data_IF_423264140330
#
_entry.id   IF_423264140330
#
_cell.length_a   1.000
_cell.length_b   1.000
_cell.length_c   1.000
_cell.angle_alpha   90.00
_cell.angle_beta   90.00
_cell.angle_gamma   90.00
#
_symmetry.space_group_name_H-M   'P 1'
#
loop_
_entity.id
_entity.type
_entity.pdbx_description
1 polymer ?
#
# COMPACT_ATOMS: atom_id res chain seq x y z
N UNK A 1 -16.92 4.48 -27.45
CA UNK A 1 -16.51 3.66 -25.76
C UNK A 1 -14.61 3.29 -26.54
N UNK A 2 -14.45 2.34 -26.97
CA UNK A 2 -12.84 2.08 -26.88
C UNK A 2 -11.87 3.24 -27.11
N UNK A 3 -11.78 4.59 -27.55
CA UNK A 3 -11.01 5.30 -27.85
C UNK A 3 -10.62 6.33 -26.12
N UNK A 4 -11.94 6.35 -25.61
CA UNK A 4 -11.42 6.91 -23.88
C UNK A 4 -11.06 5.95 -23.18
N UNK A 5 -11.46 4.60 -23.51
CA UNK A 5 -10.50 3.40 -22.51
C UNK A 5 -9.03 3.51 -22.80
N UNK A 6 -8.65 3.74 -24.52
CA UNK A 6 -7.39 3.68 -24.79
C UNK A 6 -6.37 4.56 -24.10
N UNK A 7 -7.20 5.87 -23.91
CA UNK A 7 -6.63 7.10 -23.76
C UNK A 7 -6.26 6.87 -22.28
N UNK A 8 -7.23 6.74 -21.27
CA UNK A 8 -7.54 6.59 -19.93
C UNK A 8 -6.13 5.25 -19.72
N UNK A 9 -5.96 4.28 -19.96
CA UNK A 9 -5.01 3.63 -20.45
C UNK A 9 -3.14 3.93 -20.46
N UNK A 10 -3.23 5.01 -21.75
CA UNK A 10 -2.32 5.67 -22.47
C UNK A 10 -1.54 6.46 -21.40
N UNK A 11 -2.58 7.64 -20.45
CA UNK A 11 -2.40 8.33 -19.35
C UNK A 11 -1.77 7.87 -18.11
N UNK A 12 -2.78 6.75 -18.07
CA UNK A 12 -1.90 6.00 -16.85
C UNK A 12 -0.77 5.78 -16.76
N UNK A 13 -0.67 5.02 -17.76
CA UNK A 13 0.82 4.63 -18.02
C UNK A 13 2.01 5.54 -18.33
N UNK A 14 2.15 7.04 -19.10
CA UNK A 14 2.44 8.04 -18.85
C UNK A 14 2.74 8.41 -17.47
N UNK A 15 1.67 8.30 -16.87
CA UNK A 15 1.76 8.49 -14.93
C UNK A 15 2.92 8.00 -14.69
N UNK A 16 2.77 6.56 -14.62
CA UNK A 16 4.06 5.45 -13.85
C UNK A 16 5.22 5.67 -14.63
N UNK A 17 5.38 5.96 -15.63
CA UNK A 17 6.76 6.53 -16.25
C UNK A 17 7.50 7.44 -15.64
N UNK A 18 6.57 8.49 -15.80
CA UNK A 18 6.76 9.63 -15.73
C UNK A 18 7.26 9.87 -13.42
N UNK A 19 6.05 9.34 -12.84
CA UNK A 19 6.78 9.12 -11.52
C UNK A 19 8.15 8.42 -11.42
N UNK A 20 8.51 7.47 -12.10
CA UNK A 20 9.32 7.07 -11.56
C UNK A 20 10.91 7.34 -12.33
N UNK A 21 10.44 8.44 -13.17
CA UNK A 21 11.40 9.29 -13.66
C UNK A 21 11.91 10.30 -12.60
N UNK A 22 10.83 10.99 -11.63
CA UNK A 22 10.68 12.07 -11.14
C UNK A 22 11.85 11.00 -10.28
N UNK A 23 11.22 9.94 -9.57
CA UNK A 23 12.10 9.32 -8.25
C UNK A 23 13.30 9.18 -8.69
N UNK A 24 13.97 8.75 -9.69
CA UNK A 24 15.76 8.66 -10.22
C UNK A 24 15.80 9.83 -10.17
N UNK A 25 15.15 10.88 -10.87
CA UNK A 25 16.03 12.20 -10.32
C UNK A 25 16.33 12.75 -8.82
N UNK A 26 15.45 12.31 -8.04
CA UNK A 26 15.32 12.93 -6.59
C UNK A 26 16.41 12.28 -6.17
N UNK A 27 16.27 10.61 -6.50
CA UNK A 27 17.91 10.01 -5.85
C UNK A 27 18.97 10.46 -6.71
N UNK A 28 19.38 10.51 -7.93
CA UNK A 28 20.59 10.34 -8.85
C UNK A 28 20.84 12.21 -8.56
N UNK A 29 19.97 13.45 -8.75
CA UNK A 29 20.50 14.49 -8.76
C UNK A 29 20.16 15.58 -7.25
N UNK A 30 18.57 15.02 -6.68
CA UNK A 30 18.84 15.73 -5.68
C UNK A 30 18.99 15.20 -4.38
N UNK A 31 19.40 14.11 -4.06
CA UNK A 31 20.34 13.68 -3.08
C UNK A 31 21.89 13.72 -3.32
N UNK A 32 22.29 13.89 -4.58
CA UNK A 32 23.79 14.03 -4.94
C UNK A 32 24.68 15.26 -4.78
N UNK A 33 23.14 16.08 -4.72
CA UNK A 33 23.79 17.52 -5.27
C UNK A 33 24.39 18.22 -3.90
N UNK A 34 25.59 18.61 -4.19
CA UNK A 34 26.48 19.26 -2.76
C UNK A 34 26.39 20.64 -3.36
N UNK A 35 26.37 21.13 -4.04
CA UNK A 35 25.74 22.82 -4.33
C UNK A 35 24.83 23.51 -4.44
N UNK A 36 24.77 24.52 -3.99
CA UNK A 36 23.10 25.58 -4.22
C UNK A 36 22.51 24.96 -5.88
N UNK A 37 23.85 25.84 -6.88
CA UNK A 37 23.19 25.54 -8.28
C UNK A 37 22.73 23.78 -8.44
N UNK A 38 23.72 22.97 -8.34
CA UNK A 38 23.41 21.51 -8.25
C UNK A 38 21.93 21.29 -7.49
N UNK A 39 21.55 22.01 -6.20
CA UNK A 39 20.06 21.52 -6.04
C UNK A 39 19.27 22.31 -7.11
N UNK A 40 19.26 23.51 -7.00
CA UNK A 40 18.26 24.28 -7.70
C UNK A 40 18.05 23.48 -9.07
N UNK A 41 18.98 22.97 -9.56
CA UNK A 41 18.93 22.59 -11.08
C UNK A 41 18.34 21.30 -10.52
N UNK A 42 18.17 20.16 -9.63
CA UNK A 42 17.58 19.21 -9.59
C UNK A 42 16.31 19.26 -9.66
N UNK A 43 16.17 19.94 -8.52
CA UNK A 43 14.50 20.83 -8.50
C UNK A 43 13.73 21.18 -9.84
N UNK A 44 14.03 22.09 -10.60
CA UNK A 44 13.86 22.52 -11.10
C UNK A 44 13.52 21.63 -12.81
N UNK A 45 14.31 20.36 -12.62
CA UNK A 45 14.38 18.82 -13.47
C UNK A 45 12.60 18.23 -12.47
N UNK A 46 12.84 18.05 -11.61
CA UNK A 46 11.54 17.64 -10.56
C UNK A 46 10.54 18.64 -10.85
N UNK A 47 10.43 19.46 -10.33
CA UNK A 47 9.28 20.44 -11.38
C UNK A 47 8.47 20.07 -12.51
N UNK A 48 9.81 20.24 -13.60
CA UNK A 48 9.22 19.72 -15.26
C UNK A 48 8.17 18.31 -15.38
N UNK A 49 8.71 17.24 -14.65
CA UNK A 49 8.42 16.03 -14.65
C UNK A 49 6.88 16.13 -13.34
N UNK A 50 7.05 16.97 -12.85
CA UNK A 50 5.74 17.29 -12.06
C UNK A 50 4.33 17.69 -12.76
N UNK A 51 4.82 18.79 -13.29
CA UNK A 51 4.24 19.11 -14.75
C UNK A 51 3.57 18.73 -15.51
N UNK A 52 4.28 17.30 -16.05
CA UNK A 52 3.57 16.55 -16.85
C UNK A 52 2.40 15.45 -16.00
N UNK A 53 3.47 15.21 -15.05
CA UNK A 53 2.38 14.18 -14.04
C UNK A 53 1.13 14.85 -14.38
N UNK A 54 0.88 15.94 -13.41
CA UNK A 54 -0.33 17.19 -13.37
C UNK A 54 -1.42 16.80 -14.61
N UNK A 55 -0.34 17.51 -15.82
CA UNK A 55 -1.31 17.35 -16.71
C UNK A 55 -1.73 16.25 -17.56
N UNK A 56 -1.08 14.91 -17.74
CA UNK A 56 -1.62 13.78 -17.75
C UNK A 56 -2.49 13.46 -16.69
N UNK A 57 -2.36 13.16 -15.72
CA UNK A 57 -3.88 13.31 -14.53
C UNK A 57 -4.81 13.76 -14.70
N UNK A 58 -4.62 15.38 -15.04
CA UNK A 58 -6.05 16.32 -15.95
C UNK A 58 -6.70 15.70 -17.51
N UNK A 59 -6.06 15.05 -18.31
CA UNK A 59 -6.47 14.53 -18.84
C UNK A 59 -7.56 13.08 -18.82
N UNK A 60 -6.28 12.44 -18.20
CA UNK A 60 -7.27 11.35 -17.38
C UNK A 60 -8.72 11.38 -16.74
N UNK A 61 -8.25 12.54 -15.71
CA UNK A 61 -9.81 12.89 -15.22
C UNK A 61 -10.63 13.29 -15.98
N UNK A 62 -10.93 14.53 -17.35
CA UNK A 62 -11.40 14.28 -18.16
C UNK A 62 -12.15 13.17 -18.56
N UNK A 63 -11.09 11.94 -19.43
CA UNK A 63 -11.54 10.83 -19.81
C UNK A 63 -12.56 10.40 -19.02
N UNK A 64 -12.11 10.13 -17.72
CA UNK A 64 -13.51 9.52 -16.55
C UNK A 64 -14.57 10.14 -16.60
N UNK A 65 -14.48 11.28 -16.99
CA UNK A 65 -15.49 12.28 -16.92
C UNK A 65 -16.38 12.19 -18.12
N UNK A 66 -15.95 11.71 -19.20
CA UNK A 66 -16.42 11.70 -20.92
C UNK A 66 -16.96 9.84 -20.78
N UNK A 67 -16.03 9.12 -19.66
CA UNK A 67 -16.92 7.62 -19.99
C UNK A 67 -18.13 7.63 -18.73
N UNK A 68 -18.22 8.53 -17.96
CA UNK A 68 -19.41 8.56 -17.38
C UNK A 68 -20.35 9.05 -18.20
N UNK A 69 -20.13 10.31 -18.69
CA UNK A 69 -21.48 10.57 -19.63
C UNK A 69 -21.66 9.48 -21.02
N UNK A 70 -20.88 8.52 -21.00
CA UNK A 70 -21.11 7.53 -22.26
C UNK A 70 -22.06 6.75 -21.29
N UNK A 71 -22.44 6.57 -20.14
CA UNK A 71 -23.08 5.77 -19.86
C UNK A 71 -22.18 4.19 -19.28
N UNK A 72 -20.69 4.30 -19.49
CA UNK A 72 -19.37 3.48 -19.12
C UNK A 72 -19.84 3.01 -17.86
N UNK A 73 -20.55 2.42 -17.19
CA UNK A 73 -20.74 2.14 -15.66
C UNK A 73 -19.35 1.04 -15.20
N UNK A 74 -19.69 -0.09 -16.06
CA UNK A 74 -18.90 -0.89 -15.98
C UNK A 74 -17.20 -0.64 -16.17
N UNK A 75 -16.90 0.48 -16.45
CA UNK A 75 -15.54 0.62 -17.24
C UNK A 75 -15.14 1.52 -15.90
N UNK A 76 -16.13 2.53 -15.18
CA UNK A 76 -15.82 3.21 -14.30
C UNK A 76 -15.34 2.53 -12.68
N UNK A 77 -15.58 1.24 -12.88
CA UNK A 77 -15.28 0.17 -11.75
C UNK A 77 -14.21 0.06 -11.36
N UNK A 78 -13.48 0.07 -13.07
CA UNK A 78 -12.40 -0.10 -13.13
C UNK A 78 -11.26 1.10 -12.95
N UNK A 79 -11.80 2.36 -13.41
CA UNK A 79 -11.28 3.60 -13.40
C UNK A 79 -11.77 4.48 -12.50
N UNK A 80 -10.64 4.17 -11.27
CA UNK A 80 -11.14 5.21 -10.17
C UNK A 80 -10.35 6.29 -10.23
N UNK A 81 -10.76 7.14 -9.49
CA UNK A 81 -10.49 8.71 -9.01
C UNK A 81 -8.83 8.71 -8.77
N UNK A 82 -8.48 9.49 -9.40
CA UNK A 82 -6.83 9.59 -8.86
C UNK A 82 -6.84 10.83 -7.62
N UNK A 83 -5.81 10.81 -6.81
CA UNK A 83 -5.84 11.65 -5.65
C UNK A 83 -4.62 12.21 -5.87
N UNK A 84 -4.51 13.32 -5.26
CA UNK A 84 -3.09 14.29 -5.26
C UNK A 84 -2.14 13.33 -4.59
N UNK A 85 -2.48 12.65 -3.85
CA UNK A 85 -1.43 11.44 -2.85
C UNK A 85 -1.34 10.88 -3.73
N UNK A 86 -1.75 10.28 -4.81
CA UNK A 86 -1.47 9.42 -5.48
C UNK A 86 -0.27 9.33 -6.63
N UNK A 87 -0.20 10.85 -6.74
CA UNK A 87 0.45 11.14 -7.78
C UNK A 87 2.37 11.65 -6.67
N UNK A 88 2.37 11.37 -5.62
CA UNK A 88 3.76 11.27 -5.18
C UNK A 88 4.71 10.39 -5.76
N UNK A 89 5.81 10.73 -5.68
CA UNK A 89 6.34 9.68 -5.85
C UNK A 89 7.21 9.25 -4.74
N UNK A 90 6.67 7.53 -4.71
CA UNK A 90 6.69 7.09 -3.81
C UNK A 90 8.40 6.55 -3.63
N UNK A 91 8.84 5.93 -2.34
CA UNK A 91 10.01 5.74 -2.10
C UNK A 91 10.25 4.16 -2.82
N UNK A 92 9.16 3.62 -2.54
CA UNK A 92 9.14 1.74 -2.98
C UNK A 92 9.63 1.96 -4.52
N UNK A 93 9.23 2.94 -5.44
CA UNK A 93 9.32 3.06 -7.12
C UNK A 93 11.07 3.45 -7.16
N UNK A 94 11.76 3.95 -6.05
CA UNK A 94 13.50 4.35 -6.32
C UNK A 94 14.47 2.71 -6.06
N UNK A 95 13.82 2.98 -4.76
CA UNK A 95 14.19 1.71 -3.90
C UNK A 95 13.69 0.62 -3.14
N UNK A 96 12.95 -0.20 -4.19
CA UNK A 96 12.00 -1.45 -3.52
C UNK A 96 12.26 -2.43 -2.77
N UNK A 97 13.57 -1.97 -2.10
CA UNK A 97 14.41 -3.08 -1.21
C UNK A 97 15.07 -2.15 -0.32
N UNK A 98 14.22 -0.77 -0.33
CA UNK A 98 14.35 -0.07 1.20
C UNK A 98 13.79 -0.51 2.36
N UNK A 99 14.28 -0.76 3.61
CA UNK A 99 13.71 -0.48 4.59
C UNK A 99 12.96 0.07 5.27
N UNK A 100 11.38 -0.21 6.07
CA UNK A 100 10.49 0.87 6.15
C UNK A 100 9.42 0.53 5.41
N UNK A 101 9.20 0.60 4.10
CA UNK A 101 8.14 0.16 3.57
C UNK A 101 6.90 -0.53 3.75
N UNK A 102 7.32 -1.03 4.74
CA UNK A 102 5.90 -2.03 5.38
C UNK A 102 4.60 -1.62 4.97
N UNK A 103 4.29 -0.13 5.33
CA UNK A 103 3.15 0.32 5.45
C UNK A 103 2.65 0.93 4.03
N UNK A 104 3.70 1.11 3.23
CA UNK A 104 3.63 1.91 2.35
C UNK A 104 2.98 1.22 1.11
N UNK A 105 1.40 1.37 1.08
CA UNK A 105 0.68 0.91 -0.10
C UNK A 105 0.71 1.62 -1.54
N UNK A 106 0.84 1.11 -2.45
CA UNK A 106 1.26 1.81 -3.83
C UNK A 106 -0.45 2.35 -4.44
N UNK A 107 -0.75 3.22 -4.97
CA UNK A 107 -1.69 3.71 -5.41
C UNK A 107 -2.19 2.53 -6.28
N UNK A 108 -3.97 2.20 -6.37
CA UNK A 108 -4.95 1.55 -7.20
C UNK A 108 -3.80 1.16 -8.79
N UNK A 109 -4.03 2.24 -9.65
CA UNK A 109 -3.11 2.57 -10.68
C UNK A 109 -2.09 2.07 -11.21
N UNK A 110 -0.97 1.11 -10.19
CA UNK A 110 -0.28 1.10 -10.24
C UNK A 110 -0.57 -0.99 -10.34
N UNK A 111 -1.67 -1.31 -10.23
CA UNK A 111 -1.78 -3.07 -10.22
C UNK A 111 -2.49 -2.98 -11.87
N UNK A 112 -3.00 -1.98 -12.11
CA UNK A 112 -3.57 -2.28 -13.75
C UNK A 112 -2.91 -2.17 -14.80
N UNK A 113 -2.89 -3.04 -15.71
CA UNK A 113 -2.08 -3.44 -17.00
C UNK A 113 -0.60 -3.59 -16.93
N UNK A 114 -0.25 -4.39 -16.18
CA UNK A 114 1.05 -4.88 -16.12
C UNK A 114 1.62 -5.56 -17.29
N UNK A 115 0.70 -5.88 -18.21
CA UNK A 115 1.03 -6.94 -19.73
C UNK A 115 1.80 -5.74 -20.60
N UNK A 116 0.73 -4.61 -20.55
CA UNK A 116 1.34 -3.33 -21.74
C UNK A 116 2.72 -2.77 -21.10
N UNK A 117 3.07 -2.68 -19.66
CA UNK A 117 3.97 -2.01 -19.22
C UNK A 117 5.39 -2.65 -19.46
N UNK A 118 5.11 -3.52 -18.93
CA UNK A 118 6.46 -4.92 -19.33
C UNK A 118 7.38 -5.07 -20.66
N UNK A 119 6.25 -4.22 -22.09
CA UNK A 119 6.80 -4.71 -23.05
C UNK A 119 7.64 -3.45 -23.30
N UNK A 120 7.51 -2.53 -22.60
CA UNK A 120 8.21 -1.17 -22.76
C UNK A 120 8.95 -0.78 -22.11
N UNK A 121 9.96 -1.23 -20.91
CA UNK A 121 10.85 -0.55 -20.43
C UNK A 121 11.13 -2.00 -19.41
N UNK A 122 12.44 -2.48 -19.59
CA UNK A 122 13.45 -3.33 -18.77
C UNK A 122 13.59 -3.30 -17.33
N UNK A 123 13.48 -2.03 -16.90
CA UNK A 123 13.88 -1.77 -15.43
C UNK A 123 11.82 -1.72 -14.97
N UNK A 124 11.08 -1.27 -15.39
CA UNK A 124 9.56 -1.41 -14.54
C UNK A 124 9.36 -3.03 -14.82
N UNK A 125 9.72 -3.80 -15.66
CA UNK A 125 9.73 -5.10 -15.61
C UNK A 125 10.05 -5.41 -14.17
N UNK A 126 11.49 -5.26 -13.33
CA UNK A 126 11.76 -5.62 -12.58
C UNK A 126 11.58 -4.80 -11.14
N UNK A 127 10.51 -3.75 -11.58
CA UNK A 127 9.80 -3.13 -10.36
C UNK A 127 8.74 -3.79 -10.13
N UNK A 128 7.80 -4.06 -11.18
CA UNK A 128 6.27 -4.78 -11.20
C UNK A 128 6.67 -6.62 -10.40
N UNK A 129 7.87 -7.12 -10.50
CA UNK A 129 8.24 -8.43 -10.38
C UNK A 129 8.77 -8.59 -8.54
N UNK A 130 9.36 -7.03 -8.48
CA UNK A 130 9.23 -6.84 -6.67
C UNK A 130 7.93 -6.72 -6.31
N UNK A 131 7.10 -5.68 -6.77
CA UNK A 131 6.36 -5.30 -6.54
C UNK A 131 5.14 -6.31 -5.85
N UNK A 132 5.16 -7.00 -7.36
CA UNK A 132 4.48 -8.82 -7.10
C UNK A 132 4.97 -9.26 -5.86
N UNK A 133 5.88 -9.55 -5.82
CA UNK A 133 6.95 -10.63 -4.33
C UNK A 133 6.09 -10.02 -3.30
N UNK A 134 6.68 -8.73 -3.11
CA UNK A 134 5.79 -8.43 -1.70
C UNK A 134 4.66 -8.08 -1.05
N UNK A 135 3.75 -7.97 -2.39
CA UNK A 135 2.26 -8.22 -1.98
C UNK A 135 1.64 -9.20 -1.66
N UNK A 136 2.46 -10.55 -2.23
CA UNK A 136 2.67 -11.45 -2.17
C UNK A 136 2.99 -12.27 -1.04
N UNK A 137 4.09 -11.72 -0.80
CA UNK A 137 4.63 -12.33 0.95
C UNK A 137 3.75 -11.68 2.30
N UNK A 138 3.17 -10.26 1.72
CA UNK A 138 2.43 -9.85 2.50
C UNK A 138 0.97 -10.65 3.06
N UNK A 139 0.37 -10.52 1.53
CA UNK A 139 -0.46 -12.20 1.55
C UNK A 139 -0.15 -13.20 2.58
N UNK A 140 0.87 -13.59 1.71
CA UNK A 140 1.31 -15.13 2.62
C UNK A 140 1.54 -15.14 4.25
N UNK A 141 1.53 -13.80 4.51
CA UNK A 141 1.58 -13.68 6.37
C UNK A 141 0.47 -13.47 6.69
N UNK A 142 -0.10 -12.63 6.02
CA UNK A 142 -1.69 -12.42 6.42
C UNK A 142 -2.62 -14.06 6.49
N UNK A 143 -2.40 -14.73 5.50
CA UNK A 143 -3.26 -15.81 5.52
C UNK A 143 -2.63 -17.18 7.04
N UNK A 144 -0.78 -17.10 6.88
CA UNK A 144 -0.38 -17.50 8.35
C UNK A 144 -0.81 -17.02 9.55
N UNK A 145 -0.66 -15.50 9.67
CA UNK A 145 -1.67 -15.08 10.86
C UNK A 145 -3.14 -15.53 10.88
N UNK A 146 -4.07 -15.96 10.22
CA UNK A 146 -5.11 -16.03 10.12
C UNK A 146 -5.68 -17.60 10.77
N UNK A 147 -4.50 -18.35 10.60
CA UNK A 147 -4.50 -19.78 10.70
C UNK A 147 -3.94 -19.64 12.35
N UNK A 148 -3.03 -19.22 12.55
CA UNK A 148 -2.41 -18.85 14.17
C UNK A 148 -3.11 -18.23 14.93
N UNK A 149 -4.42 -17.30 14.32
CA UNK A 149 -5.41 -17.09 15.27
C UNK A 149 -6.83 -18.38 15.03
N UNK A 150 -7.02 -18.72 14.45
CA UNK A 150 -7.67 -19.82 14.47
C UNK A 150 -7.25 -21.16 15.06
N UNK A 151 -6.09 -21.42 15.08
CA UNK A 151 -5.51 -22.57 16.15
C UNK A 151 -5.18 -22.25 17.27
N UNK A 152 -4.53 -20.58 17.45
CA UNK A 152 -4.34 -20.02 19.10
C UNK A 152 -5.94 -20.11 19.43
N UNK A 153 -7.06 -19.51 19.20
CA UNK A 153 -8.60 -19.30 20.05
C UNK A 153 -8.97 -21.08 20.37
N UNK A 154 -8.23 -22.30 19.05
CA UNK A 154 -9.15 -23.57 19.25
C UNK A 154 -7.94 -24.21 20.74
N UNK A 155 -6.55 -23.87 20.66
CA UNK A 155 -5.95 -24.31 21.84
C UNK A 155 -6.51 -23.15 22.93
N UNK A 156 -6.45 -21.80 22.98
CA UNK A 156 -7.09 -21.14 24.12
C UNK A 156 -8.70 -21.98 25.04
N UNK A 157 -9.77 -22.45 24.24
CA UNK A 157 -10.11 -23.25 24.21
C UNK A 157 -9.76 -24.60 25.25
N UNK A 158 -9.15 -25.31 24.91
CA UNK A 158 -8.45 -26.70 24.93
C UNK A 158 -7.47 -26.48 26.21
N UNK A 159 -7.39 -25.70 26.78
CA UNK A 159 -6.15 -25.27 27.65
C UNK A 159 -5.78 -26.70 28.60
N UNK A 160 -6.55 -27.39 28.92
CA UNK A 160 -6.71 -28.72 29.86
C UNK A 160 -6.00 -29.54 29.03
N UNK A 161 -6.47 -29.93 27.69
CA UNK A 161 -6.00 -30.54 26.74
C UNK A 161 -4.48 -30.72 26.35
N UNK A 162 -4.24 -29.23 25.61
CA UNK A 162 -2.73 -29.16 25.04
C UNK A 162 -1.75 -29.10 25.77
N UNK A 163 -1.57 -29.48 27.26
CA UNK A 163 -0.64 -29.36 27.60
C UNK A 163 0.25 -30.10 27.32
N UNK A 164 -0.21 -31.39 26.42
CA UNK A 164 1.02 -32.07 26.14
C UNK A 164 1.27 -32.50 24.45
N UNK A 165 0.91 -31.27 23.61
CA UNK A 165 1.73 -30.78 22.18
C UNK A 165 2.66 -29.81 22.42
N UNK A 166 3.09 -28.92 23.06
CA UNK A 166 4.55 -28.58 23.71
C UNK A 166 5.50 -29.10 24.25
N UNK A 167 6.24 -29.42 23.04
CA UNK A 167 7.41 -30.34 23.50
C UNK A 167 8.33 -29.60 24.26
N UNK A 168 8.54 -28.38 24.03
CA UNK A 168 9.37 -27.56 24.87
C UNK A 168 8.92 -26.17 25.43
N UNK A 169 9.86 -26.35 27.03
CA UNK A 169 8.73 -25.92 27.81
C UNK A 169 8.85 -23.81 27.87
N UNK A 170 9.44 -23.24 26.85
CA UNK A 170 9.41 -21.72 26.74
C UNK A 170 8.15 -21.79 25.80
N UNK A 171 7.80 -22.05 25.02
CA UNK A 171 6.38 -21.82 24.69
C UNK A 171 4.86 -21.64 25.41
N UNK A 172 4.98 -22.88 26.30
CA UNK A 172 3.83 -22.87 27.40
C UNK A 172 4.28 -21.81 28.30
N UNK A 173 5.07 -21.14 28.69
CA UNK A 173 5.30 -19.74 29.51
C UNK A 173 4.87 -19.01 28.73
N UNK A 174 5.25 -18.90 27.08
CA UNK A 174 4.83 -17.41 26.53
C UNK A 174 3.13 -17.41 26.00
N UNK A 175 2.61 -18.47 25.78
CA UNK A 175 1.03 -18.80 25.56
C UNK A 175 0.39 -18.32 27.08
N UNK A 176 0.94 -18.62 28.32
CA UNK A 176 0.11 -18.57 29.73
C UNK A 176 0.85 -16.75 29.59
N UNK A 177 1.42 -16.36 28.88
CA UNK A 177 1.52 -15.72 29.37
C UNK A 177 1.16 -14.08 28.61
N UNK A 178 0.31 -14.66 27.53
CA UNK A 178 -0.31 -13.86 26.53
C UNK A 178 -1.70 -14.17 27.03
N UNK A 179 -2.11 -14.70 27.45
CA UNK A 179 -3.56 -15.31 27.63
C UNK A 179 -4.00 -15.09 29.32
N UNK A 180 -2.67 -14.35 29.96
CA UNK A 180 -2.92 -13.58 30.90
C UNK A 180 -2.61 -12.46 30.86
N UNK A 181 -1.83 -12.00 29.55
CA UNK A 181 -1.92 -10.35 29.34
C UNK A 181 -3.66 -10.09 28.90
N UNK A 182 -4.28 -10.95 27.63
CA UNK A 182 -5.32 -10.28 27.00
C UNK A 182 -6.48 -10.70 28.00
N UNK A 183 -6.56 -11.57 29.40
CA UNK A 183 -7.81 -11.59 30.44
C UNK A 183 -7.62 -10.11 30.50
N UNK A 184 -6.11 -10.09 31.41
CA UNK A 184 -5.68 -8.40 32.30
C UNK A 184 -6.70 -7.06 31.32
N UNK A 185 -6.17 -7.35 29.95
CA UNK A 185 -7.30 -5.95 29.09
C UNK A 185 -8.27 -6.37 28.98
N UNK A 186 -8.89 -7.54 28.93
CA UNK A 186 -10.46 -7.86 28.98
C UNK A 186 -11.00 -7.16 30.15
N UNK A 187 -10.27 -7.53 31.20
CA UNK A 187 -11.00 -7.09 32.86
C UNK A 187 -10.90 -5.81 32.32
N UNK A 188 -9.56 -5.12 32.10
CA UNK A 188 -10.23 -3.53 32.08
C UNK A 188 -10.52 -2.69 31.14
N UNK A 189 -10.79 -3.15 30.01
CA UNK A 189 -11.76 -2.88 29.28
C UNK A 189 -13.26 -3.26 29.91
N UNK A 190 -14.21 -4.30 30.62
CA UNK A 190 -14.74 -4.53 31.11
C UNK A 190 -15.13 -3.68 32.27
N UNK A 191 -14.38 -3.24 33.10
CA UNK A 191 -14.24 -2.66 34.58
C UNK A 191 -14.43 -0.79 33.58
N UNK A 192 -13.63 -0.53 33.09
CA UNK A 192 -13.49 0.90 32.33
C UNK A 192 -14.77 1.36 31.94
N UNK A 193 -15.96 0.24 30.89
CA UNK A 193 -17.20 0.19 30.65
C UNK A 193 -18.14 -0.01 31.50
N UNK A 194 -18.31 -0.42 32.41
CA UNK A 194 -18.79 -0.54 33.42
C UNK A 194 -19.07 0.63 34.48
N UNK A 195 -17.67 1.82 34.97
CA UNK A 195 -17.65 3.04 34.71
C UNK A 195 -18.25 3.59 34.02
N UNK A 196 -18.39 3.32 33.18
CA UNK A 196 -19.08 4.68 32.05
C UNK A 196 -20.08 4.68 32.21
N UNK A 197 -20.47 3.02 32.25
CA UNK A 197 -22.03 2.94 32.19
C UNK A 197 -22.90 3.23 34.13
N UNK A 198 -22.17 3.71 34.87
CA UNK A 198 -22.32 4.06 35.78
C UNK A 198 -22.30 5.15 35.91
N UNK A 199 -21.57 5.80 35.43
CA UNK A 199 -21.05 7.21 35.49
C UNK A 199 -22.14 8.42 34.72
N UNK A 200 -22.86 7.50 33.82
CA UNK A 200 -24.21 8.40 33.10
C UNK A 200 -23.51 9.18 31.62
N UNK A 201 -24.31 9.60 30.65
CA UNK A 201 -23.59 10.67 29.78
C UNK A 201 -23.90 12.27 30.44
N UNK A 202 -22.34 13.01 30.40
CA UNK A 202 -22.37 14.34 31.10
C UNK A 202 -23.45 14.88 30.40
N UNK A 203 -24.01 15.47 30.53
CA UNK A 203 -24.70 16.67 30.11
C UNK A 203 -23.22 17.86 29.78
#
# INVERSE_FOLDING_TARGET
MFLREGQANDTLHAIRVNLAHKAVIFHKMVRAAKSQVGTTRAWTQVCSVENVISYKACIYAKCCKQLGKLGADQQLEKYLKLEKGDLKASTAITDPNSRGQRNSTLPWFWSLGVKADTCSSDWMTEFYQVHWLHTKAIRDRWDEEVILMETAEANMSNADGNATLYKWKGYKCYAARQAHVYHRLANHTQSTFQQLKANGPME
#
